data_IF_321014722095
#
_entry.id   IF_321014722095
#
_cell.length_a   1.000
_cell.length_b   1.000
_cell.length_c   1.000
_cell.angle_alpha   90.00
_cell.angle_beta   90.00
_cell.angle_gamma   90.00
#
_symmetry.space_group_name_H-M   'P 1'
#
loop_
_entity.id
_entity.type
_entity.pdbx_description
1 polymer ?
#
# COMPACT_ATOMS: atom_id res chain seq x y z
N UNK A 1 4.48 -5.89 -10.51
CA UNK A 1 3.77 -6.65 -10.83
C UNK A 1 4.75 -7.59 -11.76
N UNK A 2 6.23 -7.55 -12.23
CA UNK A 2 6.74 -8.48 -13.02
C UNK A 2 7.19 -9.34 -11.81
N UNK A 3 8.08 -8.71 -10.93
CA UNK A 3 8.82 -9.05 -9.94
C UNK A 3 8.38 -10.69 -9.29
N UNK A 4 6.42 -9.80 -8.78
CA UNK A 4 5.78 -10.47 -7.79
C UNK A 4 5.41 -12.17 -8.52
N UNK A 5 5.51 -12.14 -9.86
CA UNK A 5 4.76 -13.17 -10.16
C UNK A 5 5.95 -14.06 -10.68
N UNK A 6 6.90 -13.72 -10.31
CA UNK A 6 8.32 -15.06 -10.44
C UNK A 6 8.10 -15.81 -9.44
N UNK A 7 8.11 -17.03 -9.17
CA UNK A 7 8.13 -17.83 -7.95
C UNK A 7 10.02 -17.57 -7.15
N UNK A 8 9.70 -18.20 -6.03
CA UNK A 8 11.44 -17.68 -5.64
C UNK A 8 11.61 -16.24 -5.04
N UNK A 9 11.07 -15.34 -5.78
CA UNK A 9 11.16 -13.84 -5.62
C UNK A 9 11.15 -13.20 -4.63
N UNK A 10 11.33 -12.58 -3.41
CA UNK A 10 10.68 -11.48 -2.67
C UNK A 10 10.72 -10.13 -2.85
N UNK A 11 10.17 -9.46 -2.50
CA UNK A 11 9.77 -8.09 -3.14
C UNK A 11 9.37 -7.28 -2.04
N UNK A 12 10.39 -6.36 -1.92
CA UNK A 12 10.52 -5.51 -0.84
C UNK A 12 10.17 -4.07 -1.41
N UNK A 13 9.32 -3.02 -0.43
CA UNK A 13 8.83 -1.69 -0.60
C UNK A 13 8.82 -1.11 0.14
N UNK A 14 9.61 -0.52 1.18
CA UNK A 14 9.93 0.27 1.68
C UNK A 14 9.15 1.57 2.16
N UNK A 15 8.37 2.33 2.72
CA UNK A 15 7.68 3.65 2.60
C UNK A 15 8.63 4.79 3.81
N UNK A 16 9.53 3.95 4.92
CA UNK A 16 9.63 4.82 5.64
C UNK A 16 11.06 4.80 5.97
N UNK A 17 11.98 5.63 6.43
CA UNK A 17 13.29 5.07 6.88
C UNK A 17 13.82 4.04 7.73
N UNK A 18 12.91 4.32 9.11
CA UNK A 18 13.24 3.01 9.80
C UNK A 18 13.07 1.40 9.19
N UNK A 19 11.49 1.36 8.63
CA UNK A 19 11.36 0.54 7.33
C UNK A 19 12.43 0.18 6.70
N UNK A 20 12.89 0.99 5.76
CA UNK A 20 14.44 1.08 4.83
C UNK A 20 15.43 0.32 5.63
N UNK A 21 16.00 0.74 6.71
CA UNK A 21 16.65 0.08 7.73
C UNK A 21 16.74 -1.27 7.63
N UNK A 22 15.25 -1.64 8.67
CA UNK A 22 14.91 -3.06 8.63
C UNK A 22 14.58 -4.16 7.60
N UNK A 23 14.45 -3.71 6.87
CA UNK A 23 13.94 -4.34 5.39
C UNK A 23 14.85 -4.56 4.56
N UNK A 24 16.20 -3.21 4.57
CA UNK A 24 17.17 -3.92 3.87
C UNK A 24 18.17 -4.59 4.92
N UNK A 25 18.35 -4.75 5.46
CA UNK A 25 19.19 -5.92 6.47
C UNK A 25 18.68 -6.66 7.00
N UNK A 26 17.00 -7.13 6.41
CA UNK A 26 16.71 -8.60 6.47
C UNK A 26 17.09 -9.06 4.93
N UNK A 27 16.94 -8.41 4.08
CA UNK A 27 16.79 -8.78 2.46
C UNK A 27 18.40 -9.08 2.47
N UNK A 28 19.72 -8.16 2.94
CA UNK A 28 20.90 -8.28 2.78
C UNK A 28 21.15 -10.13 3.49
N UNK A 29 20.73 -10.41 4.49
CA UNK A 29 20.74 -11.51 5.32
C UNK A 29 19.78 -12.89 4.67
N UNK A 30 18.89 -12.30 3.84
CA UNK A 30 18.14 -13.47 3.40
C UNK A 30 18.30 -14.99 2.36
N UNK A 31 18.43 -15.84 2.57
CA UNK A 31 19.10 -17.00 1.56
C UNK A 31 18.18 -17.11 0.37
N UNK A 32 16.91 -16.43 0.44
CA UNK A 32 16.32 -15.80 -1.06
C UNK A 32 16.65 -14.49 -1.91
N UNK A 33 16.94 -14.86 -2.95
CA UNK A 33 16.90 -13.66 -3.96
C UNK A 33 15.79 -12.51 -3.42
N UNK A 34 15.98 -11.38 -3.17
CA UNK A 34 15.35 -10.25 -3.05
C UNK A 34 15.30 -8.97 -3.90
N UNK A 35 14.38 -8.67 -4.63
CA UNK A 35 13.97 -7.24 -5.13
C UNK A 35 13.62 -6.43 -4.38
N UNK A 36 14.58 -5.87 -3.75
CA UNK A 36 14.43 -4.47 -3.38
C UNK A 36 14.00 -3.46 -3.99
N UNK A 37 12.80 -2.52 -4.02
CA UNK A 37 13.07 -1.40 -4.50
C UNK A 37 12.76 -0.05 -3.64
N UNK A 38 13.77 0.88 -3.62
CA UNK A 38 13.10 2.16 -3.37
C UNK A 38 12.56 2.86 -4.16
N UNK A 39 12.02 3.94 -3.79
CA UNK A 39 11.21 5.30 -4.52
C UNK A 39 11.95 6.51 -4.43
N UNK A 40 12.46 6.93 -5.72
CA UNK A 40 13.19 8.17 -5.22
C UNK A 40 12.63 9.10 -5.16
N UNK A 41 11.24 9.49 -5.04
CA UNK A 41 10.54 10.64 -4.19
C UNK A 41 10.83 10.16 -2.46
N UNK A 42 11.05 8.82 -2.07
CA UNK A 42 11.14 9.00 -0.67
C UNK A 42 12.46 9.14 -0.01
N UNK A 43 13.44 9.29 -1.22
CA UNK A 43 15.18 9.76 -0.51
C UNK A 43 15.54 11.11 0.28
N UNK A 44 14.50 12.19 0.22
CA UNK A 44 14.79 12.98 1.17
C UNK A 44 13.50 13.12 2.32
N UNK A 45 13.19 11.96 2.71
CA UNK A 45 11.74 11.97 3.53
C UNK A 45 12.89 11.71 4.90
N UNK A 46 12.88 11.89 5.78
CA UNK A 46 13.51 12.09 7.18
C UNK A 46 12.88 11.86 8.36
N UNK A 47 13.15 10.63 8.85
CA UNK A 47 12.13 9.71 10.28
C UNK A 47 12.87 9.51 11.16
N UNK A 48 12.70 9.22 12.38
CA UNK A 48 13.03 8.67 13.55
C UNK A 48 13.30 7.02 12.93
N UNK A 49 14.82 6.83 13.03
CA UNK A 49 15.32 5.23 12.60
C UNK A 49 16.13 4.93 13.99
N UNK A 50 15.51 3.67 15.02
CA UNK A 50 16.26 3.30 16.14
C UNK A 50 17.51 2.93 15.87
N UNK A 51 18.24 3.20 16.83
CA UNK A 51 20.16 2.86 16.47
C UNK A 51 20.35 1.31 16.87
N UNK A 52 20.01 0.94 17.17
CA UNK A 52 19.89 -0.85 17.76
C UNK A 52 19.35 -1.27 16.41
N UNK A 53 19.70 -3.03 16.74
CA UNK A 53 19.52 -3.82 15.27
C UNK A 53 18.12 -4.33 15.26
N UNK A 54 17.06 -3.24 14.40
CA UNK A 54 15.82 -3.96 13.57
C UNK A 54 15.96 -5.29 12.52
N UNK A 55 15.71 -5.75 12.58
CA UNK A 55 15.44 -6.68 11.04
C UNK A 55 13.67 -6.94 11.59
N UNK A 56 13.54 -6.55 10.13
CA UNK A 56 11.72 -6.83 9.87
C UNK A 56 11.69 -7.38 9.31
N UNK A 57 10.94 -8.49 9.75
CA UNK A 57 10.61 -9.56 8.54
C UNK A 57 9.37 -9.76 7.63
N UNK A 58 9.71 -9.88 6.10
CA UNK A 58 9.23 -10.09 5.03
C UNK A 58 7.68 -10.60 5.49
N UNK A 59 6.13 -10.24 4.40
CA UNK A 59 5.11 -10.94 4.71
C UNK A 59 5.00 -10.04 6.20
N UNK A 60 5.02 -8.74 6.89
CA UNK A 60 4.67 -8.19 7.90
C UNK A 60 4.44 -6.69 7.61
N UNK A 61 3.24 -6.46 7.23
CA UNK A 61 3.02 -5.52 7.15
C UNK A 61 2.61 -4.07 8.40
N UNK A 62 2.78 -3.24 8.46
CA UNK A 62 2.52 -2.10 9.29
C UNK A 62 1.46 -1.27 8.90
N UNK A 63 0.12 -1.32 10.28
CA UNK A 63 -1.01 -0.30 10.84
C UNK A 63 -0.07 1.05 10.77
N UNK A 64 -0.35 1.76 9.59
CA UNK A 64 0.40 3.00 9.52
C UNK A 64 -0.54 4.03 10.27
N UNK A 65 -1.93 3.93 9.91
CA UNK A 65 -2.87 4.24 10.88
C UNK A 65 -4.21 3.40 11.35
N UNK A 66 -4.74 3.62 12.27
CA UNK A 66 -5.86 2.86 12.91
C UNK A 66 -7.48 3.54 12.78
N UNK A 67 -8.07 2.48 12.04
CA UNK A 67 -9.90 2.96 11.89
C UNK A 67 -10.70 1.61 11.95
N UNK A 68 -11.88 2.05 11.58
CA UNK A 68 -12.47 1.74 11.88
C UNK A 68 -14.22 1.40 10.77
N UNK A 69 -13.65 2.62 9.54
CA UNK A 69 -14.84 2.60 8.46
C UNK A 69 -14.51 2.03 7.42
N UNK A 70 -13.11 1.84 7.05
CA UNK A 70 -12.30 1.66 5.60
C UNK A 70 -11.03 1.29 6.26
N UNK A 71 -10.80 0.28 5.01
CA UNK A 71 -9.52 0.18 4.88
C UNK A 71 -8.68 0.67 3.56
N UNK A 72 -7.55 1.30 3.59
CA UNK A 72 -6.69 1.80 2.52
C UNK A 72 -5.37 1.20 2.44
N UNK A 73 -5.32 0.21 1.57
CA UNK A 73 -4.29 -0.40 1.47
C UNK A 73 -2.75 0.24 0.52
N UNK A 74 -1.78 -0.04 0.91
CA UNK A 74 -1.18 0.82 0.36
C UNK A 74 0.14 0.15 0.27
N UNK A 75 1.86 0.84 -0.17
CA UNK A 75 2.92 0.02 -0.18
C UNK A 75 3.98 1.49 -0.92
N UNK A 76 5.17 1.78 -0.27
CA UNK A 76 5.98 2.57 -0.73
C UNK A 76 5.65 4.45 -0.87
N UNK A 77 5.61 5.02 -1.40
CA UNK A 77 5.21 6.33 -1.65
C UNK A 77 3.77 6.66 -1.51
N UNK A 78 3.14 5.84 -2.26
CA UNK A 78 1.31 5.98 -1.88
C UNK A 78 0.94 5.77 -0.56
N UNK A 79 1.99 5.33 0.61
CA UNK A 79 1.40 5.25 1.98
C UNK A 79 0.92 6.78 2.29
N UNK A 80 1.97 7.54 2.19
CA UNK A 80 2.05 8.99 2.78
C UNK A 80 0.51 9.39 2.20
N UNK A 81 0.17 9.09 0.83
CA UNK A 81 -0.87 10.18 0.44
C UNK A 81 -1.94 8.93 0.60
N UNK A 82 -2.32 8.17 1.36
CA UNK A 82 -3.30 7.49 1.87
C UNK A 82 -3.29 7.90 2.96
N UNK A 83 -2.02 8.51 3.87
CA UNK A 83 -2.50 9.21 5.04
C UNK A 83 -3.02 10.19 5.50
N UNK A 84 -2.49 11.08 3.79
CA UNK A 84 -3.04 12.18 3.80
C UNK A 84 -4.76 12.25 3.29
N UNK A 85 -4.83 11.33 2.50
CA UNK A 85 -6.90 11.18 2.52
C UNK A 85 -7.12 10.41 3.93
N UNK A 86 -6.26 10.07 4.43
CA UNK A 86 -7.41 9.42 6.00
C UNK A 86 -7.08 10.76 7.12
N UNK A 87 -6.42 11.59 6.82
CA UNK A 87 -6.44 12.96 7.41
C UNK A 87 -7.85 13.74 7.22
N UNK A 88 -8.02 13.77 5.86
CA UNK A 88 -9.09 14.25 5.45
C UNK A 88 -10.57 13.89 5.69
N UNK A 89 -10.17 12.42 5.36
CA UNK A 89 -11.45 11.66 5.68
C UNK A 89 -11.74 11.56 7.42
N UNK A 90 -11.02 11.77 7.84
CA UNK A 90 -11.56 12.10 9.23
C UNK A 90 -12.01 13.58 9.76
N UNK A 91 -11.70 14.49 8.91
CA UNK A 91 -12.33 15.81 9.22
C UNK A 91 -13.72 15.76 8.73
N UNK A 92 -14.25 14.71 7.81
CA UNK A 92 -15.59 14.45 7.36
C UNK A 92 -16.25 13.30 8.22
N UNK A 93 -15.47 12.78 9.41
CA UNK A 93 -16.22 12.02 10.49
C UNK A 93 -15.88 10.19 9.74
N UNK A 94 -14.91 10.27 8.82
CA UNK A 94 -14.71 9.00 7.96
C UNK A 94 -13.14 8.31 8.64
N UNK A 95 -13.48 7.00 9.86
CA UNK A 95 -12.15 6.66 9.88
C UNK A 95 -11.26 5.50 9.18
N UNK A 96 -10.83 6.01 8.38
CA UNK A 96 -9.81 5.69 7.80
C UNK A 96 -8.51 4.22 8.19
N UNK A 97 -8.49 3.41 8.25
CA UNK A 97 -7.08 2.71 8.52
C UNK A 97 -6.57 2.45 7.67
N UNK A 98 -5.20 3.01 7.66
CA UNK A 98 -4.15 2.79 6.62
C UNK A 98 -3.26 1.89 6.69
N UNK A 99 -3.08 0.58 5.60
CA UNK A 99 -1.80 -0.60 5.86
C UNK A 99 -1.15 -0.10 4.80
N UNK A 100 0.40 -0.23 5.50
CA UNK A 100 1.82 -0.20 4.31
C UNK A 100 2.03 -1.58 4.38
N UNK A 101 1.75 -2.05 3.68
CA UNK A 101 2.31 -3.93 2.97
C UNK A 101 3.81 -4.06 3.30
N UNK A 102 4.96 -2.73 2.77
CA UNK A 102 5.91 -2.87 2.98
C UNK A 102 6.47 -3.94 2.10
N UNK A 103 6.32 -5.16 2.39
CA UNK A 103 6.42 -6.28 1.16
C UNK A 103 5.80 -6.65 0.22
N UNK A 104 5.30 -6.98 -1.44
CA UNK A 104 4.60 -7.21 -2.31
C UNK A 104 4.85 -8.68 -2.10
N UNK A 105 6.05 -9.53 -2.25
CA UNK A 105 5.95 -10.84 -1.94
C UNK A 105 6.93 -11.27 -0.83
N UNK A 106 6.75 -11.95 -0.08
CA UNK A 106 5.20 -12.53 0.62
C UNK A 106 4.60 -11.67 1.52
N UNK A 107 3.04 -10.82 0.98
CA UNK A 107 2.31 -9.80 1.63
C UNK A 107 1.19 -10.60 2.95
N UNK A 108 1.25 -9.22 3.78
CA UNK A 108 0.65 -9.58 4.95
C UNK A 108 -0.72 -9.76 4.77
N UNK A 109 -1.19 -11.16 4.17
CA UNK A 109 -2.91 -11.62 4.05
C UNK A 109 -3.44 -11.24 4.96
N UNK A 110 -3.30 -12.20 6.11
CA UNK A 110 -3.73 -11.49 7.43
C UNK A 110 -4.01 -10.44 7.87
N UNK A 111 -2.99 -9.24 7.99
CA UNK A 111 -3.53 -7.90 8.28
C UNK A 111 -4.24 -7.93 7.88
N UNK A 112 -4.32 -7.63 6.31
CA UNK A 112 -5.54 -7.09 5.49
C UNK A 112 -6.94 -7.65 5.81
N UNK A 113 -7.11 -8.74 5.85
CA UNK A 113 -8.34 -9.65 6.15
C UNK A 113 -9.05 -8.92 7.59
N UNK A 114 -8.08 -9.16 8.44
CA UNK A 114 -8.43 -8.67 9.47
C UNK A 114 -9.60 -7.57 9.49
N UNK A 115 -8.72 -6.45 9.25
CA UNK A 115 -8.74 -4.93 9.02
C UNK A 115 -10.21 -4.42 8.17
N UNK A 116 -10.23 -5.73 6.94
CA UNK A 116 -11.48 -5.44 6.23
C UNK A 116 -12.48 -5.98 6.76
N UNK A 117 -12.19 -7.45 7.67
CA UNK A 117 -13.42 -8.03 8.42
C UNK A 117 -14.21 -7.13 9.15
N UNK A 118 -13.12 -5.91 9.76
CA UNK A 118 -13.52 -4.90 10.52
C UNK A 118 -14.38 -3.92 9.98
N UNK A 119 -13.96 -3.56 8.75
CA UNK A 119 -14.55 -2.42 8.27
C UNK A 119 -15.35 -2.40 7.24
N UNK A 120 -15.27 -3.79 6.36
CA UNK A 120 -16.38 -4.32 5.42
C UNK A 120 -16.30 -2.97 3.64
N UNK A 121 -14.90 -2.54 3.60
CA UNK A 121 -14.32 -1.70 3.32
C UNK A 121 -12.94 -1.86 2.58
N UNK A 122 -12.58 -1.96 1.56
CA UNK A 122 -10.71 -1.68 1.16
C UNK A 122 -11.22 -1.05 -0.33
N UNK A 123 -10.31 0.07 -0.34
CA UNK A 123 -9.22 0.43 -1.59
C UNK A 123 -8.06 0.05 -1.30
N UNK A 124 -7.53 -0.58 -2.56
CA UNK A 124 -6.14 -0.45 -2.70
C UNK A 124 -5.73 0.42 -3.26
N UNK A 125 -4.79 1.22 -3.36
CA UNK A 125 -3.91 2.19 -3.98
C UNK A 125 -2.69 2.26 -3.97
N UNK A 126 -2.39 2.39 -5.08
CA UNK A 126 -1.06 1.91 -5.80
C UNK A 126 -0.29 3.12 -7.04
N UNK A 127 0.91 3.60 -7.25
CA UNK A 127 1.61 4.17 -8.28
C UNK A 127 1.78 3.76 -9.65
N UNK A 128 1.63 2.35 -9.68
CA UNK A 128 1.96 1.40 -11.11
C UNK A 128 0.02 1.82 -11.41
N UNK A 129 0.18 1.18 -12.70
CA UNK A 129 -1.06 0.97 -13.65
C UNK A 129 -2.04 0.20 -12.76
N UNK A 130 -3.02 0.39 -12.97
CA UNK A 130 -4.09 -0.31 -12.65
C UNK A 130 -4.38 -1.95 -12.93
N UNK A 131 -4.17 -1.95 -14.73
CA UNK A 131 -4.66 -3.41 -15.13
C UNK A 131 -3.17 -4.11 -14.87
N UNK A 132 -2.98 -5.32 -14.51
CA UNK A 132 -1.67 -5.95 -14.38
C UNK A 132 -1.03 -5.77 -13.35
N UNK A 133 -1.60 -4.95 -12.64
CA UNK A 133 -1.07 -4.17 -11.23
C UNK A 133 -0.96 -5.06 -10.11
N UNK A 134 -0.12 -4.84 -9.12
CA UNK A 134 -0.25 -5.70 -7.92
C UNK A 134 -2.06 -5.81 -7.14
N UNK A 135 -1.89 -4.70 -6.95
CA UNK A 135 -3.48 -4.04 -6.36
C UNK A 135 -4.86 -5.09 -6.97
N UNK A 136 -4.62 -5.90 -8.42
CA UNK A 136 -5.54 -6.83 -8.46
C UNK A 136 -5.24 -8.11 -7.87
N UNK A 137 -4.23 -8.68 -7.86
CA UNK A 137 -3.79 -9.68 -6.28
C UNK A 137 -4.65 -9.64 -5.34
N UNK A 138 -4.50 -8.55 -4.45
CA UNK A 138 -4.64 -8.48 -3.45
C UNK A 138 -6.19 -8.45 -3.71
N UNK A 139 -7.33 -7.43 -4.41
CA UNK A 139 -8.50 -7.10 -4.56
C UNK A 139 -9.32 -8.83 -4.91
N UNK A 140 -8.74 -9.81 -6.08
CA UNK A 140 -8.76 -11.56 -5.91
C UNK A 140 -8.99 -11.70 -4.38
N UNK A 141 -7.75 -11.85 -3.76
CA UNK A 141 -7.62 -12.44 -2.46
C UNK A 141 -8.62 -12.08 -1.54
N UNK A 142 -9.04 -10.65 -1.54
CA UNK A 142 -9.93 -10.17 -0.37
C UNK A 142 -11.00 -10.33 -0.86
N UNK A 143 -11.19 -10.55 -2.10
CA UNK A 143 -12.50 -10.96 -2.43
C UNK A 143 -13.19 -12.08 -2.42
N UNK A 144 -12.40 -13.29 -2.27
CA UNK A 144 -12.28 -14.37 -1.98
C UNK A 144 -12.42 -14.76 -0.35
N UNK A 145 -11.72 -14.30 0.59
CA UNK A 145 -11.59 -14.52 1.84
C UNK A 145 -12.30 -13.39 2.92
N UNK A 146 -12.56 -12.29 2.07
CA UNK A 146 -13.63 -11.12 2.72
C UNK A 146 -14.94 -11.64 2.66
N UNK A 147 -15.46 -12.01 1.33
CA UNK A 147 -16.66 -11.84 -0.16
C UNK A 147 -17.45 -11.80 1.31
N UNK A 148 -18.06 -12.21 2.43
CA UNK A 148 -19.52 -11.95 3.41
C UNK A 148 -19.09 -10.72 4.58
N UNK A 149 -18.25 -10.58 4.40
CA UNK A 149 -17.96 -9.02 4.89
C UNK A 149 -17.65 -7.65 4.35
N UNK A 150 -17.50 -7.78 3.27
CA UNK A 150 -17.53 -6.57 2.42
C UNK A 150 -19.19 -6.24 1.97
N UNK A 151 -19.29 -4.75 2.20
CA UNK A 151 -20.02 -3.56 2.04
C UNK A 151 -20.57 -3.14 1.05
N UNK A 152 -19.04 -3.25 0.03
CA UNK A 152 -19.17 -2.71 -1.08
C UNK A 152 -18.09 -3.05 -2.40
N UNK A 153 -18.44 -3.23 -3.22
CA UNK A 153 -17.01 -3.86 -4.16
C UNK A 153 -15.83 -3.28 -3.78
N UNK A 154 -14.79 -3.93 -3.95
CA UNK A 154 -13.50 -3.45 -3.97
C UNK A 154 -12.64 -2.31 -4.36
N UNK A 155 -12.48 -1.43 -4.61
CA UNK A 155 -11.88 0.03 -4.78
C UNK A 155 -10.60 -0.08 -5.32
N UNK A 156 -9.69 -0.08 -6.73
CA UNK A 156 -8.91 -0.41 -7.13
C UNK A 156 -8.62 1.00 -7.84
N UNK A 157 -7.48 2.04 -6.98
CA UNK A 157 -6.77 3.17 -7.68
C UNK A 157 -5.40 3.25 -7.62
N UNK A 158 -4.77 3.43 -9.13
CA UNK A 158 -3.89 3.34 -9.95
C UNK A 158 -3.99 4.33 -11.09
N UNK A 159 -2.61 4.03 -11.87
CA UNK A 159 -2.40 4.96 -13.00
C UNK A 159 -2.69 4.31 -13.84
N UNK A 160 -3.66 5.44 -14.75
CA UNK A 160 -4.57 4.71 -15.96
C UNK A 160 -2.97 4.14 -17.13
N UNK A 161 -3.45 3.19 -17.40
CA UNK A 161 -2.59 2.47 -18.72
C UNK A 161 -2.33 3.21 -20.31
N UNK A 162 -1.23 4.22 -19.72
CA UNK A 162 -1.04 5.01 -20.39
C UNK A 162 0.54 5.33 -20.50
N UNK A 163 1.55 5.61 -21.02
CA UNK A 163 3.03 6.34 -20.82
C UNK A 163 3.16 6.96 -20.31
N UNK A 164 4.43 6.93 -18.85
CA UNK A 164 4.48 7.83 -18.39
C UNK A 164 5.11 8.87 -18.63
N UNK A 165 4.38 10.33 -18.53
CA UNK A 165 4.92 11.72 -19.19
C UNK A 165 6.12 12.10 -18.19
N UNK A 166 7.19 12.61 -19.07
CA UNK A 166 8.20 13.55 -18.75
C UNK A 166 7.67 14.48 -18.12
N UNK A 167 7.41 15.84 -18.24
CA UNK A 167 6.54 16.86 -18.13
C UNK A 167 5.87 16.30 -16.76
N UNK A 168 6.01 17.50 -15.57
CA UNK A 168 5.85 16.96 -14.09
C UNK A 168 4.28 17.29 -14.02
N UNK A 169 3.87 18.42 -14.94
CA UNK A 169 2.17 18.49 -14.36
C UNK A 169 1.40 17.36 -15.46
N UNK A 170 1.85 16.72 -16.58
CA UNK A 170 1.07 15.61 -16.79
C UNK A 170 1.69 14.27 -16.11
N UNK A 171 2.44 14.04 -15.47
CA UNK A 171 3.04 13.09 -14.47
C UNK A 171 2.71 13.13 -12.99
N UNK A 172 1.83 14.19 -12.91
CA UNK A 172 0.38 14.93 -11.84
C UNK A 172 -0.68 14.24 -11.89
N UNK A 173 -1.06 14.41 -13.18
CA UNK A 173 -2.35 14.08 -13.47
C UNK A 173 -2.68 12.44 -13.33
N UNK A 174 -2.01 11.58 -13.63
CA UNK A 174 -2.01 10.60 -13.99
C UNK A 174 -1.65 9.63 -12.70
N UNK A 175 -1.10 9.80 -11.31
CA UNK A 175 -0.85 9.47 -10.10
C UNK A 175 -2.05 9.70 -9.36
N UNK A 176 -2.13 8.71 -8.68
CA UNK A 176 -2.79 8.65 -7.54
C UNK A 176 -2.67 9.73 -6.43
N UNK A 177 -3.66 10.33 -6.50
CA UNK A 177 -3.73 11.78 -5.28
C UNK A 177 -4.54 11.26 -4.00
N UNK A 178 -3.73 12.06 -3.15
CA UNK A 178 -5.62 12.46 -2.02
C UNK A 178 -6.53 12.71 -2.21
N UNK A 179 -6.59 13.67 -2.84
CA UNK A 179 -8.17 14.27 -3.36
C UNK A 179 -8.84 12.26 -4.32
N UNK A 180 -8.43 12.17 -4.75
CA UNK A 180 -8.94 10.60 -6.04
C UNK A 180 -9.72 9.41 -4.66
N UNK A 181 -8.42 9.38 -3.40
CA UNK A 181 -8.65 8.01 -2.30
C UNK A 181 -9.86 9.07 -1.75
N UNK A 182 -9.75 10.28 -1.56
CA UNK A 182 -10.62 10.94 -0.70
C UNK A 182 -12.36 10.50 -1.16
N UNK A 183 -12.08 10.74 -2.66
CA UNK A 183 -13.87 11.34 -3.07
C UNK A 183 -14.34 9.51 -3.70
N UNK A 184 -12.91 8.55 -4.00
CA UNK A 184 -13.38 6.80 -4.13
C UNK A 184 -14.07 6.50 -2.42
N UNK A 185 -13.17 7.00 -1.06
CA UNK A 185 -13.95 6.74 0.03
C UNK A 185 -15.32 7.03 0.33
N UNK A 186 -15.52 8.35 0.08
CA UNK A 186 -16.82 8.74 0.22
C UNK A 186 -17.61 8.50 -0.56
N UNK A 187 -17.46 7.82 -1.87
CA UNK A 187 -18.80 6.96 -2.86
C UNK A 187 -18.93 6.00 -2.27
N UNK A 188 -17.44 4.96 -1.05
CA UNK A 188 -17.48 3.89 -0.89
C UNK A 188 -18.44 3.83 0.57
N UNK A 189 -18.31 4.69 0.99
CA UNK A 189 -19.55 5.10 2.42
C UNK A 189 -20.53 5.50 2.07
N UNK A 190 -21.28 6.17 1.32
CA UNK A 190 -22.63 6.35 0.56
C UNK A 190 -23.33 5.11 0.17
#
# INVERSE_FOLDING_TARGET
AWYTHIPGLVVAVPSTPADNKGLLKAAIRADDPVVYMEHKGLWGIEGEVPDEEVLLPFGRARIARTGGDLTLVSWSATVAVCEQAALTLEAKGISAEVIDLRTLWPWDIDTVVTSVEKTGRLIVAHEAVTVGGFGAEIAATIGTECFSSLKTPIIRLGAPRVPISYAPPLEDAIRVSAESITTAAEAAMA
#
